data_IF_706772895594
#
_entry.id   IF_706772895594
#
_cell.length_a   1.000
_cell.length_b   1.000
_cell.length_c   1.000
_cell.angle_alpha   90.00
_cell.angle_beta   90.00
_cell.angle_gamma   90.00
#
_symmetry.space_group_name_H-M   'P 1'
#
loop_
_entity.id
_entity.type
_entity.pdbx_description
1 polymer ?
#
# COMPACT_ATOMS: atom_id res chain seq x y z
N UNK A 1 -1.25 -7.37 -14.19
CA UNK A 1 -2.40 -7.93 -12.48
C UNK A 1 -1.81 -7.13 -11.21
N UNK A 2 -2.74 -7.02 -11.02
CA UNK A 2 -2.58 -6.03 -9.22
C UNK A 2 -2.26 -7.38 -8.40
N UNK A 3 -0.92 -7.31 -7.85
CA UNK A 3 -0.43 -8.21 -6.73
C UNK A 3 -0.43 -7.51 -5.13
N UNK A 4 -0.10 -7.83 -4.43
CA UNK A 4 -0.56 -7.04 -2.63
C UNK A 4 0.67 -7.58 -2.03
N UNK A 5 1.47 -6.21 -0.95
CA UNK A 5 2.41 -6.65 -0.30
C UNK A 5 2.31 -7.69 1.16
N UNK A 6 0.82 -8.11 0.88
CA UNK A 6 0.60 -9.02 2.12
C UNK A 6 1.25 -11.06 1.26
N UNK A 7 2.20 -10.57 0.41
CA UNK A 7 2.78 -11.84 -0.04
C UNK A 7 4.09 -12.12 0.94
N UNK A 8 4.30 -11.00 1.84
CA UNK A 8 5.59 -11.13 2.42
C UNK A 8 5.23 -12.24 3.75
N UNK A 9 3.99 -11.60 4.25
CA UNK A 9 3.85 -12.25 5.21
C UNK A 9 4.58 -11.93 6.42
N UNK A 10 4.07 -12.77 7.91
CA UNK A 10 4.79 -12.31 9.05
C UNK A 10 5.31 -13.30 9.67
N UNK A 11 6.65 -13.06 10.52
CA UNK A 11 7.33 -11.74 11.27
C UNK A 11 7.84 -11.16 9.80
N UNK A 12 7.73 -9.74 9.70
CA UNK A 12 8.22 -9.21 8.80
C UNK A 12 9.84 -8.68 8.99
N UNK A 13 11.00 -8.73 8.13
CA UNK A 13 11.85 -8.58 7.84
C UNK A 13 12.11 -7.15 8.52
N UNK A 14 12.98 -5.99 8.95
CA UNK A 14 13.27 -5.05 9.37
C UNK A 14 13.41 -4.15 8.12
N UNK A 15 13.43 -4.63 6.84
CA UNK A 15 13.62 -3.87 5.87
C UNK A 15 12.85 -4.89 4.96
N UNK A 16 12.04 -3.60 3.73
CA UNK A 16 12.24 -5.06 2.26
C UNK A 16 12.27 -4.02 1.32
N UNK A 17 12.70 -4.43 0.41
CA UNK A 17 12.58 -4.64 -1.37
C UNK A 17 12.01 -5.51 -2.09
N UNK A 18 12.39 -5.30 -3.47
CA UNK A 18 11.75 -5.95 -4.18
C UNK A 18 12.28 -7.18 -4.34
N UNK A 19 13.63 -7.59 -3.57
CA UNK A 19 13.94 -9.13 -3.47
C UNK A 19 13.39 -9.77 -2.17
N UNK A 20 12.89 -9.06 -1.80
CA UNK A 20 12.09 -9.92 -0.24
C UNK A 20 11.61 -10.95 -0.24
N UNK A 21 12.11 -12.24 0.28
CA UNK A 21 11.51 -13.64 0.52
C UNK A 21 9.72 -13.57 0.60
N UNK A 22 8.88 -13.82 -0.32
CA UNK A 22 7.62 -13.61 -0.46
C UNK A 22 7.31 -14.82 0.68
N UNK A 23 6.43 -14.94 1.74
CA UNK A 23 6.15 -16.16 2.65
C UNK A 23 5.31 -15.69 3.52
N UNK A 24 3.97 -15.54 3.11
CA UNK A 24 2.25 -15.36 2.68
C UNK A 24 1.94 -16.09 4.30
N UNK A 25 1.29 -15.43 5.33
CA UNK A 25 0.84 -15.96 6.13
C UNK A 25 -1.25 -15.79 6.24
N UNK A 26 -1.28 -15.08 5.39
CA UNK A 26 -2.91 -14.81 5.05
C UNK A 26 -3.06 -16.18 3.44
N UNK A 27 -4.55 -16.29 3.76
CA UNK A 27 -4.58 -16.94 2.26
C UNK A 27 -4.55 -16.14 1.32
N UNK A 28 -4.96 -14.88 1.50
CA UNK A 28 -4.96 -13.99 0.26
C UNK A 28 -3.94 -13.47 -0.55
N UNK A 29 -2.72 -13.50 0.77
CA UNK A 29 -1.66 -13.35 0.21
C UNK A 29 -0.62 -14.51 -0.66
N UNK A 30 -1.33 -15.74 -0.37
CA UNK A 30 -1.07 -17.03 -0.51
C UNK A 30 -1.43 -17.04 -2.03
N UNK A 31 -2.67 -16.67 -2.78
CA UNK A 31 -3.31 -16.88 -3.66
C UNK A 31 -2.74 -15.64 -4.32
N UNK A 32 -2.19 -14.20 -3.93
CA UNK A 32 -1.56 -13.53 -4.62
C UNK A 32 -0.09 -13.85 -5.22
N UNK A 33 0.70 -14.79 -4.14
CA UNK A 33 1.89 -15.23 -4.69
C UNK A 33 1.80 -16.24 -5.61
N UNK A 34 1.13 -17.26 -5.25
CA UNK A 34 0.13 -18.37 -6.61
C UNK A 34 0.24 -17.11 -7.74
N UNK A 35 -0.37 -16.54 -8.36
CA UNK A 35 -0.88 -15.95 -9.36
C UNK A 35 0.94 -15.42 -9.75
N UNK A 36 1.69 -14.37 -8.99
CA UNK A 36 2.72 -13.91 -9.55
C UNK A 36 3.85 -15.01 -10.04
N UNK A 37 3.90 -16.36 -9.15
CA UNK A 37 4.48 -17.68 -10.01
C UNK A 37 3.90 -17.91 -11.37
N UNK A 38 2.16 -17.96 -11.12
CA UNK A 38 1.77 -18.49 -12.67
C UNK A 38 2.46 -17.35 -14.31
N UNK A 39 2.10 -16.16 -13.15
CA UNK A 39 2.39 -15.32 -14.34
C UNK A 39 4.08 -15.33 -14.78
N UNK A 40 5.17 -15.70 -13.62
CA UNK A 40 6.51 -15.74 -14.08
C UNK A 40 6.61 -16.63 -14.97
N UNK A 41 6.07 -18.02 -15.09
CA UNK A 41 6.10 -19.22 -15.99
C UNK A 41 5.64 -18.72 -16.74
N UNK A 42 4.21 -18.40 -17.50
CA UNK A 42 3.16 -18.20 -18.28
C UNK A 42 4.84 -16.74 -19.44
N UNK A 43 5.37 -15.99 -18.31
CA UNK A 43 6.02 -15.28 -18.85
C UNK A 43 7.43 -15.48 -19.38
N UNK A 44 8.14 -16.91 -19.13
CA UNK A 44 9.30 -17.17 -19.15
C UNK A 44 8.93 -18.65 -20.14
N UNK A 45 7.49 -19.00 -20.53
CA UNK A 45 7.60 -19.98 -21.73
C UNK A 45 6.82 -18.47 -22.81
N UNK A 46 7.18 -17.55 -23.09
CA UNK A 46 6.54 -16.49 -23.87
C UNK A 46 5.39 -16.50 -24.57
N UNK A 47 4.57 -17.16 -23.51
CA UNK A 47 3.03 -17.19 -23.66
C UNK A 47 2.27 -15.84 -23.40
N UNK A 48 2.80 -14.98 -22.51
CA UNK A 48 2.41 -13.72 -22.38
C UNK A 48 3.51 -12.65 -21.64
N UNK A 49 3.34 -11.25 -21.97
CA UNK A 49 4.19 -10.50 -21.80
C UNK A 49 3.33 -9.66 -20.03
N UNK A 50 3.10 -10.26 -18.94
CA UNK A 50 2.87 -10.42 -18.16
C UNK A 50 4.05 -9.37 -17.07
N UNK A 51 3.01 -8.67 -16.34
CA UNK A 51 3.52 -7.35 -15.17
C UNK A 51 2.34 -7.47 -14.35
N UNK A 52 2.89 -7.35 -12.97
CA UNK A 52 2.46 -7.70 -11.29
C UNK A 52 3.27 -6.30 -10.45
N UNK A 53 2.19 -5.60 -9.78
CA UNK A 53 2.38 -4.53 -9.11
C UNK A 53 1.98 -4.62 -7.45
N UNK A 54 2.61 -4.76 -7.09
CA UNK A 54 2.24 -4.87 -4.88
C UNK A 54 1.73 -4.02 -4.85
N UNK A 55 0.69 -3.74 -4.80
CA UNK A 55 -0.30 -2.99 -3.97
C UNK A 55 -0.28 -2.96 -2.43
N UNK A 56 0.21 -1.72 -1.55
CA UNK A 56 -0.09 -1.66 -0.23
C UNK A 56 -1.35 -0.92 0.08
N UNK A 57 -1.96 -0.75 0.95
CA UNK A 57 -2.81 0.03 1.78
C UNK A 57 -3.72 0.95 0.98
N UNK A 58 -4.43 0.37 -0.17
CA UNK A 58 -4.87 1.73 -0.72
C UNK A 58 -6.25 2.32 -0.15
N UNK A 59 -6.03 3.37 0.36
CA UNK A 59 -6.87 4.27 1.13
C UNK A 59 -7.60 5.30 0.38
N UNK A 60 -8.70 5.17 1.43
CA UNK A 60 -9.84 6.54 0.73
C UNK A 60 -10.98 5.89 -0.56
N UNK A 61 -10.57 4.66 -0.30
CA UNK A 61 -11.07 3.84 -1.32
C UNK A 61 -13.22 3.92 -1.06
N UNK A 62 -13.79 4.29 -2.03
CA UNK A 62 -14.95 4.10 -1.87
C UNK A 62 -15.84 3.15 -0.67
N UNK A 63 -16.86 3.13 0.12
CA UNK A 63 -17.17 2.62 0.80
C UNK A 63 -18.21 1.35 0.23
N UNK A 64 -17.59 0.26 0.03
CA UNK A 64 -18.14 -0.93 -0.46
C UNK A 64 -18.14 -2.11 1.29
N UNK A 65 -19.15 -2.22 0.99
CA UNK A 65 -19.24 -3.76 1.77
C UNK A 65 -18.30 -4.74 0.99
N UNK A 66 -17.14 -5.42 1.44
CA UNK A 66 -16.12 -5.84 0.57
C UNK A 66 -15.40 -6.96 1.61
N UNK A 67 -15.76 -6.95 3.18
CA UNK A 67 -15.28 -7.69 4.14
C UNK A 67 -13.18 -7.62 4.28
N UNK A 68 -13.06 -6.85 3.17
CA UNK A 68 -11.51 -6.38 3.44
C UNK A 68 -11.34 -6.02 4.90
N UNK A 69 -10.55 -6.85 6.09
CA UNK A 69 -9.96 -6.71 6.85
C UNK A 69 -8.82 -5.03 6.72
N UNK A 70 -8.01 -4.57 5.65
CA UNK A 70 -7.80 -3.73 5.56
C UNK A 70 -8.11 -2.42 5.32
N UNK A 71 -9.51 -2.51 5.39
CA UNK A 71 -10.47 -1.25 5.43
C UNK A 71 -10.17 -0.41 6.55
N UNK A 72 -9.68 -0.67 7.55
CA UNK A 72 -9.68 -0.08 8.59
C UNK A 72 -8.44 1.35 8.27
N UNK A 73 -7.82 0.90 7.25
CA UNK A 73 -6.61 1.96 6.97
C UNK A 73 -7.40 3.45 6.13
N UNK A 74 -8.74 3.10 5.43
CA UNK A 74 -9.19 3.89 4.60
C UNK A 74 -10.23 4.78 6.04
N UNK A 75 -10.95 4.08 7.23
CA UNK A 75 -11.83 4.62 7.92
C UNK A 75 -10.71 4.99 9.35
N UNK A 76 -9.81 4.88 9.46
CA UNK A 76 -8.91 5.45 10.32
C UNK A 76 -9.34 7.14 9.87
N UNK A 77 -8.42 7.92 8.67
CA UNK A 77 -8.75 8.30 7.88
C UNK A 77 -10.24 9.30 7.57
N UNK A 78 -10.57 8.74 7.29
CA UNK A 78 -12.19 9.13 6.74
C UNK A 78 -13.39 9.44 7.52
N UNK A 79 -13.33 8.56 9.26
CA UNK A 79 -14.40 8.52 9.79
C UNK A 79 -14.00 9.91 10.87
N UNK A 80 -12.84 10.10 11.52
CA UNK A 80 -12.63 10.97 12.12
C UNK A 80 -12.83 12.53 11.37
N UNK A 81 -12.36 12.97 10.19
CA UNK A 81 -12.57 13.74 9.29
C UNK A 81 -14.19 14.12 9.08
N UNK A 82 -14.72 12.99 8.98
CA UNK A 82 -16.42 13.61 8.80
C UNK A 82 -16.70 13.40 10.20
N UNK A 83 -16.10 13.86 11.42
CA UNK A 83 -16.56 13.94 12.46
C UNK A 83 -17.25 12.92 13.07
N UNK A 84 -16.86 11.77 12.81
CA UNK A 84 -17.86 10.90 13.49
C UNK A 84 -16.93 9.78 14.46
N UNK A 85 -17.47 9.49 15.72
CA UNK A 85 -15.99 8.61 16.14
C UNK A 85 -15.68 7.29 15.72
N UNK A 86 -14.59 6.72 15.68
CA UNK A 86 -13.82 5.45 15.29
C UNK A 86 -12.80 4.86 16.33
N UNK A 87 -13.12 3.38 16.40
CA UNK A 87 -12.35 2.42 16.75
C UNK A 87 -11.43 1.97 16.38
N UNK A 88 -10.26 2.15 16.04
CA UNK A 88 -8.54 1.83 15.75
C UNK A 88 -8.50 0.15 16.40
N UNK A 89 -9.01 -1.00 15.36
CA UNK A 89 -8.30 -1.78 15.39
C UNK A 89 -6.79 -2.22 15.92
N UNK A 90 -6.04 -1.79 15.49
CA UNK A 90 -4.29 -1.51 15.67
C UNK A 90 -3.70 -0.49 16.55
N UNK A 91 -2.28 -0.36 17.31
CA UNK A 91 -2.56 0.52 18.41
C UNK A 91 -1.57 1.68 17.38
N UNK A 92 -1.61 2.99 18.16
CA UNK A 92 -1.03 4.26 18.26
C UNK A 92 0.22 4.14 17.26
N UNK A 93 1.41 3.08 17.72
CA UNK A 93 2.83 2.50 17.10
C UNK A 93 2.32 1.79 15.84
N UNK A 94 1.53 1.26 15.35
CA UNK A 94 1.22 0.56 14.33
C UNK A 94 1.96 1.22 13.20
N UNK A 95 2.46 0.58 12.83
CA UNK A 95 3.22 0.87 10.97
C UNK A 95 2.72 0.53 9.66
N UNK A 96 1.93 1.68 8.88
CA UNK A 96 1.46 1.20 7.70
C UNK A 96 2.63 1.64 6.21
N UNK A 97 1.87 1.11 5.05
CA UNK A 97 1.77 1.42 4.40
C UNK A 97 0.62 2.16 3.43
N UNK A 98 0.58 3.69 2.62
CA UNK A 98 -0.48 4.06 2.50
C UNK A 98 -0.31 4.14 1.25
N UNK A 99 -0.96 4.09 0.32
CA UNK A 99 -1.23 3.98 -1.47
C UNK A 99 -2.71 4.71 -1.31
N UNK A 100 -2.54 5.82 -2.40
CA UNK A 100 -3.65 6.63 -2.79
C UNK A 100 -4.18 5.84 -4.07
N UNK A 101 -5.67 5.99 -3.60
CA UNK A 101 -6.17 5.16 -5.27
C UNK A 101 -5.67 6.04 -6.67
N UNK A 102 -5.21 7.14 -7.01
CA UNK A 102 -5.01 7.66 -7.96
C UNK A 102 -3.44 7.12 -8.16
N UNK A 103 -2.64 6.82 -7.05
CA UNK A 103 -1.39 6.07 -7.36
C UNK A 103 -1.08 4.97 -7.88
N UNK A 104 -2.14 4.25 -7.29
CA UNK A 104 -2.88 2.76 -7.27
C UNK A 104 -2.71 2.54 -9.07
N UNK A 105 -3.79 3.38 -9.58
CA UNK A 105 -4.47 3.45 -10.90
C UNK A 105 -3.04 3.81 -11.60
N UNK A 106 -2.65 5.08 -12.01
CA UNK A 106 -1.19 5.53 -12.65
C UNK A 106 0.06 4.40 -12.77
N UNK A 107 0.31 3.36 -11.36
CA UNK A 107 1.01 2.55 -11.54
C UNK A 107 0.46 1.38 -12.15
N UNK A 108 -0.78 1.20 -12.33
CA UNK A 108 -1.01 0.13 -13.56
C UNK A 108 -1.33 0.20 -15.18
N UNK A 109 -1.27 1.94 -15.18
CA UNK A 109 -1.61 2.27 -16.34
C UNK A 109 -0.01 2.62 -16.62
N UNK A 110 1.12 2.79 -15.85
CA UNK A 110 2.49 3.17 -16.70
C UNK A 110 2.37 1.09 -16.38
N UNK A 111 2.44 0.62 -15.95
CA UNK A 111 3.14 -0.88 -16.67
C UNK A 111 2.16 -1.35 -17.44
N UNK A 112 1.03 -1.18 -18.27
CA UNK A 112 0.71 -1.12 -19.22
C UNK A 112 1.30 -0.87 -20.30
N UNK A 113 1.59 0.55 -19.75
CA UNK A 113 2.28 1.16 -21.23
C UNK A 113 3.75 1.26 -21.13
N UNK A 114 4.25 0.29 -20.49
CA UNK A 114 5.44 0.01 -20.97
C UNK A 114 5.89 -1.06 -22.30
N UNK A 115 7.05 -0.39 -22.84
CA UNK A 115 7.59 -1.50 -23.64
C UNK A 115 8.34 -2.88 -23.08
N UNK A 116 8.16 -3.98 -23.74
CA UNK A 116 9.00 -4.82 -23.84
C UNK A 116 10.56 -4.93 -22.96
N UNK A 117 11.41 -4.22 -23.69
CA UNK A 117 12.32 -3.67 -23.46
C UNK A 117 12.59 -2.83 -22.54
N UNK A 118 12.17 -2.01 -21.87
CA UNK A 118 12.33 -1.21 -20.83
C UNK A 118 11.56 -2.03 -19.66
N UNK A 119 11.00 -2.67 -19.80
CA UNK A 119 10.43 -3.68 -18.28
C UNK A 119 11.61 -4.59 -18.67
N UNK A 120 12.32 -5.43 -19.11
CA UNK A 120 13.25 -6.56 -19.39
C UNK A 120 14.50 -5.78 -18.55
N UNK A 121 14.84 -5.07 -19.08
CA UNK A 121 16.12 -4.07 -18.89
C UNK A 121 16.11 -3.96 -17.54
N UNK A 122 14.90 -3.61 -16.87
CA UNK A 122 14.62 -3.17 -15.57
C UNK A 122 15.19 -4.49 -14.18
N UNK A 123 13.89 -5.33 -14.59
CA UNK A 123 13.44 -6.34 -13.83
C UNK A 123 14.91 -7.53 -14.05
N UNK A 124 15.42 -7.60 -15.53
CA UNK A 124 15.88 -8.84 -15.83
C UNK A 124 15.84 -9.67 -16.22
N UNK A 125 16.76 -10.62 -16.81
CA UNK A 125 16.39 -11.92 -17.37
C UNK A 125 15.79 -13.16 -16.48
N UNK A 126 16.25 -13.02 -15.20
CA UNK A 126 16.03 -13.89 -14.03
C UNK A 126 15.09 -13.16 -13.27
N UNK A 127 14.36 -12.18 -13.44
CA UNK A 127 13.68 -11.08 -12.50
C UNK A 127 11.92 -11.81 -12.42
N UNK A 128 11.70 -11.26 -11.36
CA UNK A 128 9.89 -11.42 -10.95
C UNK A 128 9.23 -10.88 -11.48
N UNK A 129 7.86 -11.20 -12.53
CA UNK A 129 7.16 -10.03 -12.68
C UNK A 129 6.49 -9.51 -12.15
N UNK A 130 6.85 -9.16 -10.93
CA UNK A 130 5.80 -8.75 -9.85
C UNK A 130 6.93 -7.37 -8.81
N UNK A 131 6.86 -6.17 -8.93
CA UNK A 131 7.22 -4.99 -8.09
C UNK A 131 6.89 -4.63 -6.97
N UNK A 132 7.35 -3.79 -6.21
CA UNK A 132 6.29 -3.14 -5.05
C UNK A 132 6.01 -1.70 -5.27
N UNK A 133 4.77 -1.18 -5.19
CA UNK A 133 4.11 -0.06 -5.70
C UNK A 133 4.78 0.77 -4.38
N UNK A 134 5.45 2.19 -5.21
CA UNK A 134 5.79 3.02 -4.20
C UNK A 134 4.84 3.33 -3.48
N UNK A 135 4.98 3.36 -1.90
CA UNK A 135 3.84 3.70 -0.88
C UNK A 135 4.79 5.13 0.21
N UNK A 136 3.41 5.31 1.67
CA UNK A 136 4.03 5.95 2.55
C UNK A 136 4.17 4.94 3.48
N UNK A 137 5.20 4.37 3.76
CA UNK A 137 5.70 4.18 5.44
C UNK A 137 5.46 4.84 6.30
N UNK A 138 4.56 4.82 7.21
CA UNK A 138 3.81 5.74 8.49
C UNK A 138 3.63 5.43 9.63
N UNK A 139 3.61 5.44 10.87
CA UNK A 139 2.76 5.47 11.88
C UNK A 139 1.51 5.66 11.55
N UNK A 140 0.76 5.16 12.44
CA UNK A 140 -0.93 5.84 12.67
C UNK A 140 -0.80 7.19 13.38
N UNK A 141 0.25 6.61 14.61
CA UNK A 141 0.25 8.54 15.10
C UNK A 141 0.72 9.67 14.17
N UNK A 142 2.10 9.26 13.17
CA UNK A 142 1.87 10.40 12.03
C UNK A 142 0.99 11.11 11.44
N UNK A 143 -0.08 10.06 11.21
CA UNK A 143 -1.63 9.93 10.14
C UNK A 143 -2.27 10.88 11.48
N UNK A 144 -2.45 10.50 12.81
CA UNK A 144 -3.47 11.46 13.38
C UNK A 144 -2.81 12.62 13.89
N UNK A 145 -1.54 12.89 13.60
CA UNK A 145 -0.62 14.34 13.48
C UNK A 145 -1.33 15.13 12.26
N UNK A 146 -0.88 14.73 10.87
CA UNK A 146 -1.21 15.18 10.21
C UNK A 146 -2.63 15.59 10.03
N UNK A 147 -3.52 14.57 10.23
CA UNK A 147 -5.04 14.67 10.63
C UNK A 147 -5.54 16.32 11.34
N UNK A 148 -5.12 16.03 12.35
CA UNK A 148 -4.84 17.54 13.70
C UNK A 148 -4.58 18.87 12.76
N UNK A 149 -4.10 18.49 11.73
CA UNK A 149 -3.34 19.72 10.74
C UNK A 149 -4.28 20.14 9.75
N UNK A 150 -5.38 19.61 9.49
CA UNK A 150 -6.38 19.95 8.87
C UNK A 150 -7.97 19.97 9.74
N UNK A 151 -8.16 18.81 10.74
CA UNK A 151 -9.31 18.93 11.76
C UNK A 151 -8.47 18.99 13.36
N UNK A 152 -8.46 20.20 14.21
CA UNK A 152 -7.97 19.59 15.19
C UNK A 152 -8.09 18.69 16.25
N UNK A 153 -9.43 18.23 15.97
CA UNK A 153 -10.31 17.66 16.79
C UNK A 153 -10.47 16.28 16.22
N UNK A 154 -9.90 15.87 14.86
CA UNK A 154 -10.31 14.51 14.34
C UNK A 154 -9.95 13.57 15.35
N UNK A 155 -7.93 13.63 16.10
CA UNK A 155 -7.72 12.69 16.07
C UNK A 155 -8.47 12.09 18.00
N UNK A 156 -9.19 13.25 18.31
CA UNK A 156 -9.72 13.11 19.73
C UNK A 156 -10.55 12.25 19.64
N UNK A 157 -11.12 11.81 18.09
CA UNK A 157 -12.54 10.90 17.64
C UNK A 157 -12.22 9.89 17.57
N UNK A 158 -10.55 8.73 17.68
CA UNK A 158 -10.06 7.91 17.55
C UNK A 158 -9.94 7.47 19.12
N UNK A 159 -10.32 6.06 18.87
CA UNK A 159 -10.29 5.15 20.65
C UNK A 159 -9.56 4.08 19.64
N UNK A 160 -8.45 3.87 21.15
CA UNK A 160 -7.82 2.46 20.40
C UNK A 160 -8.46 1.30 21.20
N UNK A 161 -8.25 -0.28 20.21
CA UNK A 161 -9.17 -1.24 20.96
C UNK A 161 -7.93 -2.30 20.03
N UNK A 162 -6.53 -2.11 20.05
CA UNK A 162 -5.87 -3.41 19.42
C UNK A 162 -6.17 -4.88 18.97
N UNK A 163 -6.28 -5.66 18.13
CA UNK A 163 -5.98 -6.55 17.66
C UNK A 163 -5.54 -7.37 17.61
N UNK A 164 -5.17 -7.95 18.02
CA UNK A 164 -3.42 -9.15 18.33
C UNK A 164 -3.08 -9.52 16.96
N UNK A 165 -4.24 -10.13 16.14
CA UNK A 165 -4.69 -10.18 14.71
C UNK A 165 -4.09 -9.63 13.84
N UNK A 166 -4.79 -8.36 13.95
CA UNK A 166 -5.03 -7.37 13.42
C UNK A 166 -3.42 -6.50 13.23
N UNK A 167 -2.93 -6.38 14.63
CA UNK A 167 -2.01 -5.65 14.92
C UNK A 167 -0.68 -6.35 14.25
N UNK A 168 -0.50 -7.54 14.36
CA UNK A 168 0.45 -8.39 13.44
C UNK A 168 0.69 -8.61 12.30
N UNK A 169 -0.67 -8.29 11.25
CA UNK A 169 -0.65 -8.66 10.05
C UNK A 169 -0.50 -7.33 9.32
N UNK A 170 -1.24 -6.19 9.93
CA UNK A 170 -1.52 -4.80 9.45
C UNK A 170 -1.05 -3.36 10.12
N UNK A 171 -0.01 -3.78 11.47
CA UNK A 171 0.59 -2.55 11.93
C UNK A 171 1.86 -2.99 12.56
N UNK A 172 2.31 -3.67 11.84
CA UNK A 172 4.12 -4.39 11.71
C UNK A 172 5.03 -4.02 10.14
N UNK A 173 4.60 -3.32 9.76
CA UNK A 173 5.14 -2.71 8.33
C UNK A 173 6.56 -2.16 8.80
N UNK A 174 7.66 -2.44 7.97
CA UNK A 174 8.65 -1.73 8.06
C UNK A 174 8.38 -0.40 7.71
N UNK A 175 9.17 0.64 8.34
CA UNK A 175 9.45 2.27 7.64
C UNK A 175 10.57 1.85 6.64
N UNK A 176 12.00 1.05 7.19
CA UNK A 176 12.66 0.96 5.90
C UNK A 176 12.12 0.26 5.14
N UNK A 177 12.02 0.87 3.56
CA UNK A 177 11.91 -0.31 2.33
C UNK A 177 12.09 0.39 1.43
N UNK A 178 12.41 -0.12 0.01
CA UNK A 178 12.43 0.14 -1.08
C UNK A 178 11.57 0.02 -2.02
N UNK A 179 12.05 1.16 -2.78
CA UNK A 179 11.30 1.02 -4.44
C UNK A 179 11.83 0.98 -5.90
N UNK A 180 12.75 0.98 -5.83
CA UNK A 180 14.35 1.05 -6.32
C UNK A 180 13.66 0.79 -7.94
N UNK A 181 13.01 -0.73 -8.22
CA UNK A 181 12.46 -1.20 -9.29
C UNK A 181 11.16 -0.16 -10.07
N UNK A 182 10.99 0.27 -8.62
CA UNK A 182 9.53 0.97 -8.91
C UNK A 182 10.00 2.42 -9.85
N UNK A 183 11.38 3.03 -9.20
CA UNK A 183 11.69 4.49 -9.57
C UNK A 183 12.47 4.33 -10.98
N UNK A 184 13.17 2.69 -11.03
CA UNK A 184 13.34 3.05 -12.52
C UNK A 184 12.71 2.75 -13.79
N UNK A 185 11.26 2.47 -12.95
CA UNK A 185 9.89 2.09 -14.23
C UNK A 185 9.34 3.26 -13.76
N UNK A 186 10.00 4.77 -13.68
CA UNK A 186 9.11 5.95 -13.59
C UNK A 186 7.69 5.65 -13.28
N UNK A 187 7.46 4.93 -12.12
CA UNK A 187 6.48 4.96 -11.00
C UNK A 187 6.20 6.20 -10.43
N UNK A 188 4.93 6.42 -10.25
CA UNK A 188 4.88 7.73 -9.15
C UNK A 188 4.87 7.70 -7.42
N UNK A 189 5.88 7.99 -7.35
CA UNK A 189 5.92 8.28 -5.67
C UNK A 189 5.46 9.09 -5.44
N UNK A 190 4.27 9.00 -4.54
CA UNK A 190 3.33 10.40 -3.65
C UNK A 190 4.64 11.01 -2.81
N UNK A 191 5.82 10.28 -2.14
CA UNK A 191 6.11 11.28 -0.92
C UNK A 191 7.16 12.05 -2.00
N UNK A 192 7.50 11.87 -3.15
CA UNK A 192 8.33 12.84 -3.61
C UNK A 192 7.20 13.80 -4.24
N UNK A 193 6.03 13.28 -4.90
CA UNK A 193 5.34 14.42 -5.15
C UNK A 193 4.42 15.24 -4.28
N UNK A 194 4.59 15.06 -2.99
CA UNK A 194 4.15 15.96 -2.19
C UNK A 194 4.95 16.58 -1.04
N UNK A 195 6.81 16.03 -1.62
CA UNK A 195 7.35 16.61 -1.21
C UNK A 195 7.94 15.92 0.44
N UNK A 196 7.67 15.00 0.72
CA UNK A 196 7.03 14.24 2.12
C UNK A 196 6.86 14.88 3.11
N UNK A 197 5.91 15.72 2.04
CA UNK A 197 4.23 16.28 3.64
C UNK A 197 3.20 15.21 3.23
N UNK A 198 3.01 14.80 4.55
CA UNK A 198 1.82 13.55 5.04
C UNK A 198 0.81 14.33 5.22
N UNK A 199 0.87 15.56 5.64
CA UNK A 199 0.08 16.38 5.75
C UNK A 199 -0.58 16.65 4.30
N UNK A 200 -0.36 16.56 3.39
CA UNK A 200 -0.70 17.66 2.37
C UNK A 200 -1.16 16.18 1.71
N UNK A 201 -0.22 15.40 1.42
CA UNK A 201 -0.94 14.01 1.06
C UNK A 201 -2.49 13.50 1.82
N UNK A 202 -2.41 13.34 3.26
CA UNK A 202 -4.11 13.49 3.51
C UNK A 202 -5.12 14.11 3.68
N UNK A 203 -4.55 15.93 2.99
CA UNK A 203 -4.97 16.60 2.74
C UNK A 203 -6.20 16.15 1.07
N UNK A 204 -5.13 15.78 0.66
CA UNK A 204 -5.41 15.54 -0.94
C UNK A 204 -6.43 14.81 -0.81
N UNK A 205 -6.04 13.36 -0.15
CA UNK A 205 -7.13 12.17 0.04
C UNK A 205 -8.57 12.62 0.57
N UNK A 206 -8.37 13.51 1.43
CA UNK A 206 -9.82 13.61 2.46
C UNK A 206 -10.70 14.67 1.42
N UNK A 207 -9.98 15.52 0.19
CA UNK A 207 -10.96 16.53 -0.68
C UNK A 207 -12.20 16.05 -0.72
N UNK A 208 -12.25 15.11 -1.42
CA UNK A 208 -13.60 14.51 -1.79
C UNK A 208 -14.56 14.35 -0.78
N UNK A 209 -14.22 13.93 0.83
CA UNK A 209 -14.67 14.10 2.00
C UNK A 209 -15.33 15.34 2.31
N UNK A 210 -14.57 16.26 2.05
CA UNK A 210 -15.01 17.51 2.94
C UNK A 210 -15.50 18.72 2.09
N UNK A 211 -15.67 18.42 0.91
CA UNK A 211 -16.73 19.21 -0.44
C UNK A 211 -18.42 19.05 0.13
N UNK A 212 -18.89 19.99 0.57
CA UNK A 212 -20.47 19.94 0.81
C UNK A 212 -20.86 19.23 -0.01
#
# INVERSE_FOLDING_TARGET
>A
MTSSIAVYGTPLPPRIDDHTPQRPSLSYGTHKRMLELMLDDMNRRGDLDGRAVRLSGVVLRPVLPNGALSGFNSDLIREPLLGRDYVCPVSPDARLWLLSLTAALAHLMRLLGLDHATWSQVMGPAGTCALNAPAWPVSVHEVLQAMAQIDPQAPQRVQFAPQPAMQAQFGAWPLDVSFALAQQLALTDERQTFKHDLTEFVRQLAQPLLRP
#
